data_IF_737076749871
#
_entry.id   IF_737076749871
#
_cell.length_a   1.000
_cell.length_b   1.000
_cell.length_c   1.000
_cell.angle_alpha   90.00
_cell.angle_beta   90.00
_cell.angle_gamma   90.00
#
_symmetry.space_group_name_H-M   'P 1'
#
loop_
_entity.id
_entity.type
_entity.pdbx_description
1 polymer ?
#
# COMPACT_ATOMS: atom_id res chain seq x y z
N UNK A 1 6.77 -5.62 -5.20
CA UNK A 1 7.88 -6.71 -4.50
C UNK A 1 6.93 -6.44 -3.13
N UNK A 2 6.33 -7.00 -2.48
CA UNK A 2 6.06 -7.07 -1.00
C UNK A 2 6.86 -8.15 -0.43
N UNK A 3 7.80 -7.72 0.37
CA UNK A 3 8.47 -8.87 1.27
C UNK A 3 8.11 -8.67 2.63
N UNK A 4 7.75 -9.54 2.97
CA UNK A 4 6.94 -9.76 4.63
C UNK A 4 6.07 -8.44 5.34
N UNK A 5 5.57 -7.66 4.17
CA UNK A 5 5.02 -6.48 4.85
C UNK A 5 5.54 -4.60 4.21
N UNK A 6 6.48 -5.56 3.90
CA UNK A 6 7.60 -4.45 3.07
C UNK A 6 7.32 -3.61 1.82
N UNK A 7 7.51 -2.61 1.20
CA UNK A 7 7.39 -2.25 0.10
C UNK A 7 7.80 -1.12 -0.50
N UNK A 8 8.45 -0.55 -2.12
CA UNK A 8 9.23 0.44 -2.35
C UNK A 8 8.21 1.19 -2.03
N UNK A 9 8.61 2.58 -1.63
CA UNK A 9 7.71 4.03 -1.68
C UNK A 9 8.05 4.05 -3.15
N UNK A 10 6.94 5.05 -3.87
CA UNK A 10 6.75 5.69 -5.16
C UNK A 10 6.85 4.91 -6.14
N UNK A 11 6.53 3.42 -5.94
CA UNK A 11 6.64 2.26 -7.12
C UNK A 11 8.02 1.91 -7.71
N UNK A 12 9.38 2.35 -6.62
CA UNK A 12 10.61 2.49 -6.98
C UNK A 12 10.69 1.29 -7.73
N UNK A 13 10.13 0.20 -7.10
CA UNK A 13 10.89 -1.35 -7.77
C UNK A 13 9.92 -1.40 -8.94
N UNK A 14 8.88 -0.77 -9.42
CA UNK A 14 8.62 -0.69 -11.39
C UNK A 14 9.82 0.18 -12.02
N UNK A 15 10.46 0.98 -11.17
CA UNK A 15 11.38 2.10 -12.04
C UNK A 15 12.40 1.45 -12.21
N UNK A 16 13.29 0.68 -10.54
CA UNK A 16 14.45 -0.30 -11.13
C UNK A 16 14.20 -1.67 -11.72
N UNK A 17 13.01 -1.89 -11.87
CA UNK A 17 12.91 -3.15 -12.52
C UNK A 17 12.95 -2.94 -14.34
N UNK A 18 12.26 -1.66 -14.91
CA UNK A 18 12.35 -1.42 -15.85
C UNK A 18 13.74 -0.62 -16.23
N UNK A 19 14.38 0.00 -15.20
CA UNK A 19 16.19 0.28 -15.48
C UNK A 19 16.70 -0.97 -15.97
N UNK A 20 16.38 -1.83 -15.29
CA UNK A 20 16.84 -3.28 -15.65
C UNK A 20 16.71 -3.92 -16.94
N UNK A 21 15.48 -3.92 -17.19
CA UNK A 21 14.76 -4.54 -18.33
C UNK A 21 15.01 -3.61 -20.10
N UNK A 22 15.26 -2.17 -19.56
CA UNK A 22 15.57 -1.32 -20.73
C UNK A 22 17.60 -1.69 -20.63
N UNK A 23 18.31 -1.56 -19.60
CA UNK A 23 19.62 -1.63 -19.46
C UNK A 23 19.63 -3.71 -20.43
N UNK A 24 18.87 -4.68 -20.21
CA UNK A 24 18.89 -5.85 -20.96
C UNK A 24 19.15 -5.73 -22.29
N UNK A 25 18.25 -4.94 -22.68
CA UNK A 25 17.53 -4.66 -24.32
C UNK A 25 18.81 -3.82 -24.93
N UNK A 26 19.55 -2.87 -24.34
CA UNK A 26 20.12 -2.00 -24.85
C UNK A 26 22.18 -2.90 -24.90
N UNK A 27 22.24 -3.95 -24.05
CA UNK A 27 23.10 -5.09 -24.69
C UNK A 27 23.09 -5.32 -25.99
N UNK A 28 21.57 -6.26 -26.23
CA UNK A 28 21.54 -6.29 -27.59
C UNK A 28 22.37 -5.99 -28.62
N UNK A 29 22.21 -4.47 -28.51
CA UNK A 29 22.44 -3.73 -29.50
C UNK A 29 24.07 -3.26 -29.84
N UNK A 30 25.01 -3.52 -28.19
CA UNK A 30 26.29 -3.06 -28.20
C UNK A 30 27.43 -4.16 -28.31
N UNK A 31 26.45 -5.49 -27.93
CA UNK A 31 27.75 -6.58 -27.90
C UNK A 31 27.02 -7.41 -28.81
N UNK A 32 27.39 -7.56 -30.19
CA UNK A 32 27.30 -8.57 -31.09
C UNK A 32 28.09 -10.28 -30.98
N UNK A 33 27.67 -10.72 -29.57
CA UNK A 33 27.88 -12.16 -29.16
C UNK A 33 26.57 -13.11 -28.55
N UNK A 34 26.92 -14.67 -29.25
CA UNK A 34 25.48 -15.49 -28.96
C UNK A 34 25.15 -15.14 -27.56
N UNK A 35 25.76 -15.14 -26.20
CA UNK A 35 25.46 -15.24 -25.13
C UNK A 35 24.79 -13.98 -24.66
N UNK A 36 25.37 -12.76 -25.22
CA UNK A 36 23.94 -11.56 -25.18
C UNK A 36 23.37 -11.69 -25.94
N UNK A 37 23.07 -12.25 -26.37
CA UNK A 37 21.28 -12.10 -27.33
C UNK A 37 20.72 -12.93 -26.85
N UNK A 38 21.69 -13.73 -26.12
CA UNK A 38 20.38 -14.54 -24.58
C UNK A 38 19.78 -14.10 -23.78
N UNK A 39 20.94 -13.28 -22.92
CA UNK A 39 20.67 -12.51 -22.42
C UNK A 39 19.71 -11.43 -22.38
N UNK A 40 19.43 -11.21 -23.44
CA UNK A 40 18.40 -9.69 -24.12
C UNK A 40 17.29 -10.66 -24.34
N UNK A 41 17.22 -11.62 -25.05
CA UNK A 41 15.99 -11.96 -25.19
C UNK A 41 15.42 -12.89 -23.78
N UNK A 42 15.97 -13.16 -23.07
CA UNK A 42 15.61 -13.40 -21.54
C UNK A 42 14.83 -11.80 -20.61
N UNK A 43 15.84 -11.13 -20.83
CA UNK A 43 15.18 -9.71 -20.09
C UNK A 43 13.79 -9.07 -21.14
N UNK A 44 13.85 -9.36 -22.20
CA UNK A 44 12.77 -9.15 -23.20
C UNK A 44 11.05 -9.57 -22.87
N UNK A 45 11.78 -10.59 -22.44
CA UNK A 45 10.57 -11.96 -21.73
C UNK A 45 10.48 -11.36 -20.43
N UNK A 46 10.92 -11.48 -19.73
CA UNK A 46 10.84 -10.78 -18.24
C UNK A 46 9.90 -9.63 -18.40
N UNK A 47 10.25 -8.66 -19.53
CA UNK A 47 9.57 -7.29 -19.57
C UNK A 47 8.41 -7.46 -19.92
N UNK A 48 8.25 -8.55 -20.63
CA UNK A 48 6.45 -8.45 -21.07
C UNK A 48 5.95 -9.25 -20.00
N UNK A 49 6.27 -10.50 -18.89
CA UNK A 49 5.33 -10.39 -17.49
C UNK A 49 5.55 -9.45 -16.64
N UNK A 50 6.47 -8.54 -17.07
CA UNK A 50 6.88 -7.30 -15.62
C UNK A 50 5.60 -6.50 -16.33
N UNK A 51 5.07 -5.89 -17.85
CA UNK A 51 4.10 -5.30 -17.98
C UNK A 51 2.71 -5.92 -17.30
N UNK A 52 2.58 -7.30 -18.04
CA UNK A 52 1.63 -8.02 -17.16
C UNK A 52 0.94 -7.65 -15.69
N UNK A 53 2.02 -7.83 -15.24
CA UNK A 53 2.50 -8.07 -13.79
C UNK A 53 1.84 -6.53 -13.31
N UNK A 54 2.49 -5.43 -13.64
CA UNK A 54 2.13 -3.86 -13.23
C UNK A 54 0.91 -3.54 -13.28
N UNK A 55 -0.15 -4.14 -14.64
CA UNK A 55 -1.46 -3.80 -14.44
C UNK A 55 -2.05 -4.57 -13.64
N UNK A 56 -1.93 -5.81 -13.44
CA UNK A 56 -2.35 -6.55 -12.37
C UNK A 56 -1.99 -5.94 -10.73
N UNK A 57 -1.08 -5.70 -10.54
CA UNK A 57 -0.57 -5.40 -9.02
C UNK A 57 -0.73 -3.87 -8.71
N UNK A 58 -1.75 -2.85 -9.38
CA UNK A 58 -1.94 -1.13 -9.15
C UNK A 58 -2.38 -1.25 -8.10
N UNK A 59 -1.96 -1.07 -6.86
CA UNK A 59 -2.49 -0.43 -5.55
C UNK A 59 -3.43 0.83 -5.84
N UNK A 60 -4.54 0.88 -5.02
CA UNK A 60 -5.65 2.11 -5.20
C UNK A 60 -4.88 2.94 -4.18
N UNK A 61 -4.20 4.14 -4.22
CA UNK A 61 -4.40 4.94 -3.30
C UNK A 61 -6.01 5.78 -2.50
N UNK A 62 -6.01 5.43 -1.52
CA UNK A 62 -6.88 6.14 -0.79
C UNK A 62 -6.88 7.00 -0.10
N UNK A 63 -6.12 7.17 0.86
CA UNK A 63 -5.27 8.31 1.26
C UNK A 63 -3.89 8.80 2.19
N UNK A 64 -3.16 9.74 2.32
CA UNK A 64 -2.10 9.79 2.55
C UNK A 64 -2.09 10.98 3.78
N UNK A 65 -0.99 11.01 4.22
CA UNK A 65 -0.60 12.48 5.16
C UNK A 65 1.44 12.18 5.13
N UNK A 66 1.86 12.76 5.82
CA UNK A 66 3.38 12.64 5.91
C UNK A 66 3.95 11.64 6.60
N UNK A 67 3.09 10.88 7.35
CA UNK A 67 4.10 9.53 7.55
C UNK A 67 3.33 8.46 7.58
N UNK A 68 2.11 8.38 6.94
CA UNK A 68 1.23 6.99 6.75
C UNK A 68 0.55 7.37 5.72
N UNK A 69 0.63 6.38 5.20
CA UNK A 69 -0.04 5.81 3.75
C UNK A 69 -1.42 4.56 3.43
N UNK A 70 -2.37 5.01 3.07
CA UNK A 70 -3.54 3.57 2.94
C UNK A 70 -3.65 3.54 2.06
N UNK A 71 -3.67 2.31 1.51
CA UNK A 71 -3.86 1.59 -0.13
C UNK A 71 -4.93 0.27 -0.15
N UNK A 72 -5.46 0.25 -1.20
CA UNK A 72 -6.12 -1.31 -1.66
C UNK A 72 -4.90 -1.77 -2.13
N UNK A 73 -4.74 -3.25 -1.79
CA UNK A 73 -3.81 -3.84 -2.40
C UNK A 73 -4.72 -4.37 -3.57
N UNK A 74 -4.19 -4.54 -4.84
CA UNK A 74 -5.00 -5.38 -5.97
C UNK A 74 -4.65 -6.66 -5.59
N UNK A 75 -5.41 -6.98 -4.65
CA UNK A 75 -5.53 -8.82 -4.76
C UNK A 75 -6.43 -9.18 -6.03
N UNK A 76 -5.75 -10.31 -6.90
CA UNK A 76 -6.35 -10.88 -7.95
C UNK A 76 -7.19 -11.68 -7.38
N UNK A 77 -7.28 -11.79 -5.88
CA UNK A 77 -8.30 -13.44 -5.77
C UNK A 77 -9.41 -12.55 -4.54
N UNK A 78 -9.24 -10.42 -4.89
CA UNK A 78 -10.94 -10.09 -4.61
C UNK A 78 -11.20 -10.23 -2.98
N UNK A 79 -10.21 -10.27 -1.99
CA UNK A 79 -10.09 -9.73 -0.88
C UNK A 79 -10.31 -7.99 -0.58
N UNK A 80 -11.56 -7.45 -0.26
CA UNK A 80 -11.57 -5.96 0.06
C UNK A 80 -10.93 -5.64 1.31
N UNK A 81 -9.45 -5.53 1.27
CA UNK A 81 -8.81 -5.01 2.47
C UNK A 81 -8.12 -4.02 1.98
N UNK A 82 -8.19 -3.09 2.82
CA UNK A 82 -6.92 -2.07 3.17
C UNK A 82 -6.10 -1.84 4.23
N UNK A 83 -5.21 -1.69 3.64
CA UNK A 83 -3.37 -1.68 4.11
C UNK A 83 -2.78 -0.35 4.54
N UNK A 84 -3.03 -0.07 6.00
CA UNK A 84 -2.12 1.06 6.75
C UNK A 84 -0.74 0.78 6.72
N UNK A 85 0.42 1.40 5.70
CA UNK A 85 2.00 1.76 5.83
C UNK A 85 2.18 2.73 6.23
N UNK A 86 3.52 2.44 6.95
CA UNK A 86 4.17 3.54 7.84
C UNK A 86 5.63 4.10 6.66
N UNK A 87 5.63 5.32 6.69
CA UNK A 87 6.57 5.23 5.48
C UNK A 87 7.88 5.97 5.91
N UNK A 88 8.86 4.83 5.98
CA UNK A 88 10.45 4.77 6.41
C UNK A 88 11.17 5.23 5.04
N UNK A 89 11.10 6.24 4.99
CA UNK A 89 12.61 6.93 3.77
C UNK A 89 11.85 6.72 2.47
N UNK A 90 12.51 5.53 1.75
CA UNK A 90 12.04 4.74 0.44
C UNK A 90 11.23 3.27 0.56
N UNK A 91 11.00 3.30 1.72
CA UNK A 91 10.42 2.21 1.84
C UNK A 91 8.87 2.44 2.73
N UNK A 92 8.06 1.45 2.74
CA UNK A 92 6.37 1.50 3.54
C UNK A 92 6.84 0.34 3.93
N UNK A 93 6.01 0.25 4.99
CA UNK A 93 6.30 -1.09 6.62
C UNK A 93 4.82 -0.98 6.29
N UNK A 94 4.03 -2.06 6.09
CA UNK A 94 2.82 -2.29 6.57
C UNK A 94 2.71 -2.14 8.39
N UNK A 95 1.33 -1.70 8.42
CA UNK A 95 1.36 -1.81 10.23
C UNK A 95 -0.36 -2.10 10.59
N UNK A 96 -0.86 -2.22 9.78
CA UNK A 96 -2.36 -2.89 9.85
C UNK A 96 -3.04 -3.07 8.50
N UNK A 97 -4.11 -4.44 8.78
CA UNK A 97 -4.36 -4.54 7.54
C UNK A 97 -5.96 -4.82 7.93
N UNK A 98 -7.03 -4.07 7.22
CA UNK A 98 -8.14 -4.01 7.23
C UNK A 98 -9.39 -4.59 6.47
N UNK A 99 -10.41 -5.10 6.81
CA UNK A 99 -11.48 -5.78 6.13
C UNK A 99 -12.47 -4.66 6.06
N UNK A 100 -12.97 -4.62 4.56
CA UNK A 100 -14.11 -3.66 4.46
C UNK A 100 -13.89 -2.41 4.49
N UNK A 101 -13.17 -1.55 4.63
CA UNK A 101 -12.88 -0.22 4.74
C UNK A 101 -12.51 0.55 3.58
N UNK A 102 -13.25 1.36 2.63
CA UNK A 102 -12.87 2.40 2.33
C UNK A 102 -12.60 3.58 2.68
N UNK A 103 -11.16 4.13 3.48
CA UNK A 103 -11.20 5.31 4.15
C UNK A 103 -10.88 6.60 2.70
N UNK A 104 -11.43 7.73 3.55
CA UNK A 104 -12.01 9.16 2.55
C UNK A 104 -11.18 9.98 3.19
N UNK A 105 -10.74 10.07 4.13
CA UNK A 105 -9.54 10.95 5.30
C UNK A 105 -9.19 9.97 5.95
N UNK A 106 -8.04 10.12 6.85
CA UNK A 106 -7.04 9.59 7.84
C UNK A 106 -6.19 10.46 9.20
N UNK A 107 -6.68 10.72 10.02
CA UNK A 107 -5.79 11.87 11.06
C UNK A 107 -5.41 10.95 11.84
N UNK A 108 -3.78 10.98 12.00
CA UNK A 108 -2.92 10.31 13.07
C UNK A 108 -2.57 11.20 14.43
N UNK A 109 -2.91 10.92 15.63
CA UNK A 109 -3.31 11.01 16.80
C UNK A 109 -2.28 10.44 17.77
N UNK A 110 -0.92 10.80 17.01
CA UNK A 110 0.98 10.43 17.94
C UNK A 110 0.63 10.17 19.57
N UNK A 111 -0.01 11.66 20.04
CA UNK A 111 -0.61 11.43 21.76
C UNK A 111 -1.27 10.70 22.16
N UNK A 112 -2.08 9.56 21.82
CA UNK A 112 -2.58 8.33 21.91
C UNK A 112 -2.52 7.12 21.20
N UNK A 113 -1.29 7.61 20.36
CA UNK A 113 -1.05 6.19 19.69
C UNK A 113 -2.06 5.60 18.42
N UNK A 114 -3.33 6.28 18.61
CA UNK A 114 -4.28 6.18 17.59
C UNK A 114 -4.38 6.57 16.38
N UNK A 115 -5.03 6.18 15.10
CA UNK A 115 -5.58 6.74 13.58
C UNK A 115 -6.89 6.93 13.99
N UNK A 116 -7.49 7.76 13.44
CA UNK A 116 -8.81 8.22 13.59
C UNK A 116 -8.62 8.31 11.68
N UNK A 117 -9.83 7.07 10.94
CA UNK A 117 -10.56 7.14 9.46
C UNK A 117 -11.53 7.50 9.55
N UNK A 118 -11.60 8.34 8.35
CA UNK A 118 -13.08 9.03 8.01
C UNK A 118 -13.39 7.81 6.94
N UNK A 119 -14.27 7.28 6.75
CA UNK A 119 -14.80 6.29 5.20
C UNK A 119 -16.19 5.49 5.03
N UNK A 120 -16.32 4.45 4.51
CA UNK A 120 -17.51 4.08 4.05
C UNK A 120 -17.01 2.34 5.03
N UNK A 121 -17.95 1.65 5.69
CA UNK A 121 -17.20 0.70 6.52
C UNK A 121 -18.81 -0.15 5.54
N UNK A 122 -18.09 -1.52 4.92
CA UNK A 122 -18.94 -2.65 4.65
C UNK A 122 -19.50 -3.38 5.96
N UNK A 123 -20.16 -3.87 6.49
CA UNK A 123 -20.38 -4.79 7.72
C UNK A 123 -21.19 -6.05 6.73
N UNK A 124 -21.11 -6.15 5.06
CA UNK A 124 -21.77 -7.52 4.66
C UNK A 124 -23.11 -7.17 3.90
N UNK A 125 -23.72 -6.18 4.71
CA UNK A 125 -25.50 -5.98 4.54
C UNK A 125 -25.45 -4.62 3.90
N UNK A 126 -24.93 -3.54 3.90
CA UNK A 126 -25.17 -1.82 3.39
C UNK A 126 -23.55 -1.30 3.89
N UNK A 127 -23.17 -0.20 3.02
CA UNK A 127 -22.25 0.30 3.34
C UNK A 127 -22.71 1.68 3.89
N UNK A 128 -22.21 2.02 4.85
CA UNK A 128 -21.96 2.88 5.88
C UNK A 128 -21.01 4.32 5.80
N UNK A 129 -21.56 5.30 5.89
CA UNK A 129 -20.35 6.20 6.22
C UNK A 129 -19.87 6.06 7.73
N UNK A 130 -18.98 6.33 8.40
CA UNK A 130 -18.58 6.19 9.78
C UNK A 130 -17.26 6.64 10.09
N UNK A 131 -16.92 6.77 11.18
CA UNK A 131 -15.37 6.70 11.80
C UNK A 131 -15.27 5.95 12.58
N UNK A 132 -13.79 5.00 12.33
CA UNK A 132 -13.30 3.91 13.33
C UNK A 132 -11.99 5.06 14.34
N UNK A 133 -11.55 4.72 15.02
CA UNK A 133 -10.67 4.77 15.89
C UNK A 133 -9.57 3.30 15.72
N UNK A 134 -8.48 3.63 15.29
CA UNK A 134 -7.93 2.29 15.19
C UNK A 134 -6.14 2.33 15.91
N UNK A 135 -5.95 1.62 16.94
CA UNK A 135 -4.60 1.16 16.79
C UNK A 135 -3.46 1.73 16.44
N UNK A 136 -2.30 2.26 16.40
CA UNK A 136 -1.21 2.74 15.23
C UNK A 136 0.33 2.03 15.90
N UNK A 137 -0.24 1.85 17.38
CA UNK A 137 1.04 1.64 17.77
C UNK A 137 1.02 1.11 19.23
N UNK A 138 1.88 0.45 19.90
CA UNK A 138 2.06 0.15 21.47
C UNK A 138 1.49 0.57 22.44
N UNK A 139 1.69 2.03 22.15
CA UNK A 139 1.48 3.23 22.94
C UNK A 139 0.02 3.52 22.88
N UNK A 140 -0.64 2.83 22.25
CA UNK A 140 -2.42 3.17 22.38
C UNK A 140 -3.36 2.67 23.32
N UNK A 141 -4.07 4.11 24.02
CA UNK A 141 -4.92 4.02 24.80
C UNK A 141 -6.04 3.95 24.80
N UNK A 142 -6.73 3.17 24.97
CA UNK A 142 -7.78 2.88 24.52
C UNK A 142 -9.04 3.75 25.20
N UNK A 143 -9.18 4.20 26.59
CA UNK A 143 -10.06 5.18 27.44
C UNK A 143 -9.89 6.75 26.64
N UNK A 144 -8.15 6.82 26.38
CA UNK A 144 -7.85 8.39 25.73
C UNK A 144 -8.83 8.40 24.72
N UNK A 145 -8.62 7.26 23.37
CA UNK A 145 -8.77 7.34 22.14
C UNK A 145 -10.76 7.64 22.01
N UNK A 146 -11.46 6.55 23.41
CA UNK A 146 -12.90 6.92 23.35
C UNK A 146 -13.17 8.29 24.17
N UNK A 147 -12.50 8.94 25.26
CA UNK A 147 -12.60 10.34 25.41
C UNK A 147 -12.10 11.33 24.21
N UNK A 148 -11.15 10.89 23.61
CA UNK A 148 -10.93 12.38 22.31
C UNK A 148 -12.19 11.82 21.26
N UNK A 149 -12.94 10.40 21.26
CA UNK A 149 -13.84 10.23 20.31
C UNK A 149 -15.27 10.90 21.00
N UNK A 150 -15.55 11.14 22.36
CA UNK A 150 -16.86 12.18 22.94
C UNK A 150 -16.35 13.42 22.34
N UNK A 151 -14.98 13.80 22.92
CA UNK A 151 -14.80 15.52 22.34
C UNK A 151 -15.13 15.91 21.43
N UNK A 152 -15.01 14.79 20.12
CA UNK A 152 -14.63 15.24 18.73
C UNK A 152 -16.45 15.40 18.32
N UNK A 153 -17.36 14.26 18.83
CA UNK A 153 -18.56 14.02 18.54
C UNK A 153 -18.49 12.90 17.51
N UNK A 154 -17.34 11.66 17.49
CA UNK A 154 -16.92 10.48 16.80
C UNK A 154 -17.62 9.82 17.76
N UNK A 155 -18.59 8.98 16.67
CA UNK A 155 -19.23 7.72 17.32
C UNK A 155 -17.97 7.06 17.17
N UNK A 156 -17.65 6.15 18.37
CA UNK A 156 -16.90 5.50 18.67
C UNK A 156 -17.60 3.77 18.59
N UNK A 157 -16.87 3.17 17.65
CA UNK A 157 -17.30 1.64 17.88
C UNK A 157 -18.62 1.50 17.61
N UNK A 158 -19.26 0.66 16.61
CA UNK A 158 -20.56 -0.23 16.68
C UNK A 158 -19.63 -1.41 15.99
#
# INVERSE_FOLDING_TARGET
MILAGVQLRWRLGYVLFWGAALSGMAFYFIRDNSLSKIYSFCWIGLSVFGIIGTFITYDSLYCETDKYIMKEPSDIIGFDSTILYEKRGLLEVEKWRYKFVRPKSMIPIDSIGAIVIYGDFDNGETTEDGVAILPLDDSFDKEKAKEYALNHNIEYGK
#
